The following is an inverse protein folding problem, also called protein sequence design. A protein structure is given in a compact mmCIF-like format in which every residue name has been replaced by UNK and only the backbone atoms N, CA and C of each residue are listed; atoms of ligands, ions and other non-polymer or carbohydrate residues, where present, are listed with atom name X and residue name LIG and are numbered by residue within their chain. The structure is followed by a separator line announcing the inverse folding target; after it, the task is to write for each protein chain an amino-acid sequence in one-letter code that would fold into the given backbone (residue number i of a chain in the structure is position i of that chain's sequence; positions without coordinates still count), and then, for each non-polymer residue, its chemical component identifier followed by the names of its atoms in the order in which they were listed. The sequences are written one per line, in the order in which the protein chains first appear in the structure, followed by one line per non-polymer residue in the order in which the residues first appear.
data_IF_444312402776
#
_entry.id   IF_444312402776
#
_cell.length_a   1.000
_cell.length_b   1.000
_cell.length_c   1.000
_cell.angle_alpha   90.00
_cell.angle_beta   90.00
_cell.angle_gamma   90.00
#
_symmetry.space_group_name_H-M   'P 1'
#
loop_
_entity.id
_entity.type
_entity.pdbx_description
1 polymer ?
#
# COMPACT_ATOMS: atom_id res chain seq x y z
N UNK A 1 8.97 -42.38 13.86
CA UNK A 1 8.31 -41.47 12.82
C UNK A 1 8.82 -39.99 12.65
N UNK A 2 9.48 -40.06 11.95
CA UNK A 2 10.19 -38.69 11.27
C UNK A 2 8.75 -37.25 10.99
N UNK A 3 8.53 -36.43 11.70
CA UNK A 3 6.98 -35.46 11.23
C UNK A 3 7.67 -34.80 10.26
N UNK A 4 6.75 -34.95 9.08
CA UNK A 4 7.26 -35.07 7.61
C UNK A 4 6.49 -32.96 7.26
N UNK A 5 7.84 -32.57 8.02
CA UNK A 5 7.93 -31.35 7.90
C UNK A 5 7.46 -30.37 6.09
N UNK A 6 6.44 -30.19 5.96
CA UNK A 6 5.68 -29.36 4.88
C UNK A 6 6.97 -28.21 3.97
N UNK A 7 8.03 -28.85 3.60
CA UNK A 7 8.65 -27.54 3.48
C UNK A 7 8.29 -26.62 1.97
N UNK A 8 7.98 -26.26 2.21
CA UNK A 8 7.47 -24.77 0.98
C UNK A 8 8.97 -24.30 0.22
N UNK A 9 9.14 -24.00 -1.34
CA UNK A 9 9.82 -23.68 -2.08
C UNK A 9 9.77 -21.89 -1.24
N UNK A 10 10.80 -21.01 -1.25
CA UNK A 10 10.95 -19.97 -0.84
C UNK A 10 12.19 -19.56 -2.73
N UNK A 11 11.49 -18.83 -3.56
CA UNK A 11 12.72 -17.95 -4.20
C UNK A 11 12.51 -16.37 -3.85
N UNK A 12 13.70 -16.07 -3.75
CA UNK A 12 14.47 -14.68 -3.21
C UNK A 12 15.46 -14.81 -4.55
N UNK A 13 15.37 -13.31 -5.39
CA UNK A 13 15.75 -12.75 -6.93
C UNK A 13 17.54 -12.75 -6.11
N UNK A 14 18.02 -12.98 -5.17
CA UNK A 14 19.43 -12.52 -4.92
C UNK A 14 20.10 -13.45 -4.75
N UNK A 15 19.26 -14.74 -4.39
CA UNK A 15 19.81 -16.21 -3.77
C UNK A 15 19.01 -17.45 -5.60
N UNK A 16 18.29 -16.87 -6.02
CA UNK A 16 18.08 -17.93 -7.05
C UNK A 16 18.34 -17.33 -9.01
N UNK A 17 18.84 -16.25 -8.58
CA UNK A 17 19.36 -15.49 -10.49
C UNK A 17 21.08 -15.48 -9.76
N UNK A 18 21.71 -16.60 -10.52
CA UNK A 18 23.10 -16.14 -10.82
C UNK A 18 23.34 -14.40 -11.30
N UNK A 19 23.39 -13.45 -10.55
CA UNK A 19 23.90 -12.51 -11.18
C UNK A 19 24.95 -12.44 -12.12
N UNK A 20 25.88 -13.09 -11.99
CA UNK A 20 27.35 -13.36 -12.67
C UNK A 20 27.00 -13.82 -14.15
N UNK A 21 26.13 -14.71 -14.33
CA UNK A 21 25.51 -14.92 -15.97
C UNK A 21 24.52 -14.33 -16.25
N UNK A 22 25.08 -13.32 -17.40
CA UNK A 22 24.19 -12.61 -17.96
C UNK A 22 23.13 -13.33 -18.90
N UNK A 23 23.90 -14.62 -19.59
CA UNK A 23 22.46 -14.81 -20.12
C UNK A 23 21.39 -15.76 -19.31
N UNK A 24 21.74 -16.07 -18.02
CA UNK A 24 20.49 -16.68 -16.98
C UNK A 24 19.77 -15.43 -16.80
N UNK A 25 20.55 -14.50 -15.96
CA UNK A 25 20.14 -13.31 -15.34
C UNK A 25 18.85 -12.71 -15.92
N UNK A 26 19.14 -12.52 -17.71
CA UNK A 26 18.06 -12.77 -18.69
C UNK A 26 16.56 -13.40 -18.73
N UNK A 27 17.00 -14.48 -19.03
CA UNK A 27 15.96 -15.55 -19.00
C UNK A 27 15.41 -15.62 -17.43
N UNK A 28 15.66 -15.79 -16.37
CA UNK A 28 15.21 -15.30 -14.92
C UNK A 28 14.87 -13.82 -15.19
N UNK A 29 14.82 -13.37 -15.49
CA UNK A 29 14.15 -11.79 -15.60
C UNK A 29 12.59 -11.81 -16.47
N UNK A 30 13.00 -12.55 -17.80
CA UNK A 30 11.21 -13.01 -18.37
C UNK A 30 10.67 -13.93 -17.36
N UNK A 31 11.66 -14.76 -16.79
CA UNK A 31 10.43 -15.60 -15.60
C UNK A 31 9.64 -15.10 -14.77
N UNK A 32 10.33 -13.46 -13.94
CA UNK A 32 9.70 -13.26 -12.94
C UNK A 32 8.16 -12.79 -13.05
N UNK A 33 7.59 -12.39 -14.35
CA UNK A 33 6.04 -12.72 -14.27
C UNK A 33 5.76 -14.13 -13.85
N UNK A 34 6.07 -15.50 -14.33
CA UNK A 34 5.24 -16.55 -13.99
C UNK A 34 5.60 -16.82 -12.50
N UNK A 35 6.67 -16.52 -11.96
CA UNK A 35 7.20 -16.72 -10.29
C UNK A 35 6.04 -16.34 -9.70
N UNK A 36 6.32 -14.70 -9.74
CA UNK A 36 5.23 -14.06 -8.75
C UNK A 36 3.91 -14.05 -9.02
N UNK A 37 3.22 -14.32 -10.12
CA UNK A 37 1.79 -14.79 -10.77
C UNK A 37 1.17 -16.31 -10.41
N UNK A 38 2.16 -16.80 -9.81
CA UNK A 38 1.57 -18.46 -9.00
C UNK A 38 2.06 -18.25 -7.68
N UNK A 39 2.48 -17.63 -7.38
CA UNK A 39 3.23 -17.12 -5.88
C UNK A 39 1.86 -17.69 -4.54
N UNK A 40 1.80 -18.58 -4.05
CA UNK A 40 0.85 -18.57 -3.07
C UNK A 40 1.06 -17.85 -1.69
N UNK A 41 1.95 -16.90 -1.75
CA UNK A 41 2.08 -15.76 -0.81
C UNK A 41 3.98 -15.38 -0.79
N UNK A 42 3.36 -13.84 -0.84
CA UNK A 42 4.79 -13.02 -1.05
C UNK A 42 4.99 -12.39 -0.15
N UNK A 43 6.15 -12.16 0.40
CA UNK A 43 7.04 -11.90 1.60
C UNK A 43 7.72 -10.41 1.19
N UNK A 44 7.30 -9.57 2.08
CA UNK A 44 7.97 -8.16 1.64
C UNK A 44 8.63 -7.45 3.04
N UNK A 45 10.06 -8.34 2.91
CA UNK A 45 10.96 -7.64 3.77
C UNK A 45 11.09 -6.31 4.45
N UNK A 46 11.27 -5.64 5.23
CA UNK A 46 11.54 -4.13 5.45
C UNK A 46 12.37 -3.72 5.82
N UNK A 47 13.08 -4.95 6.47
CA UNK A 47 14.06 -4.65 7.39
C UNK A 47 14.03 -4.71 8.94
N UNK A 48 15.49 -4.74 9.99
CA UNK A 48 15.09 -4.47 11.10
C UNK A 48 14.57 -3.88 11.93
N UNK A 49 13.75 -3.23 12.76
CA UNK A 49 13.73 -1.88 13.61
C UNK A 49 15.07 -1.62 14.32
N UNK A 50 15.63 -0.44 13.48
CA UNK A 50 16.83 0.26 14.39
C UNK A 50 16.16 0.76 15.82
N UNK A 51 17.43 0.69 16.60
CA UNK A 51 17.10 1.05 17.90
C UNK A 51 16.84 2.60 18.53
N UNK A 52 17.45 2.83 17.16
CA UNK A 52 17.53 4.85 17.25
C UNK A 52 15.91 5.40 16.94
N UNK A 53 14.83 4.56 16.51
CA UNK A 53 12.96 4.46 16.50
C UNK A 53 12.74 4.11 17.66
N UNK A 54 13.37 3.67 18.94
CA UNK A 54 12.85 2.83 19.76
C UNK A 54 12.06 4.46 20.52
N UNK A 55 10.73 4.42 20.67
CA UNK A 55 10.30 5.53 21.57
C UNK A 55 10.79 5.98 22.40
N UNK A 56 10.89 7.00 23.64
CA UNK A 56 11.63 7.31 24.05
C UNK A 56 11.14 7.12 25.97
N UNK A 57 9.87 6.04 25.86
CA UNK A 57 8.98 5.45 26.75
C UNK A 57 8.54 3.93 26.68
N UNK A 58 9.67 3.18 27.30
CA UNK A 58 9.36 1.68 27.47
C UNK A 58 8.48 1.10 26.90
N UNK A 59 7.49 0.75 25.98
CA UNK A 59 6.98 0.26 24.95
C UNK A 59 7.09 0.30 23.80
N UNK A 60 7.08 -0.49 23.38
CA UNK A 60 7.50 -0.73 21.85
C UNK A 60 6.01 -0.87 21.10
N UNK A 61 5.55 -0.09 20.48
CA UNK A 61 4.41 0.72 20.22
C UNK A 61 3.66 0.83 18.88
N UNK A 62 3.87 -0.04 17.72
CA UNK A 62 3.62 0.34 16.71
C UNK A 62 2.70 -0.64 15.86
N UNK A 63 2.48 -1.63 16.69
CA UNK A 63 1.78 -2.57 15.57
C UNK A 63 0.68 -2.80 16.59
N UNK A 64 0.36 -2.67 18.40
CA UNK A 64 -0.57 -2.09 18.46
C UNK A 64 -1.64 -0.92 17.92
N UNK A 65 -1.16 -0.65 16.91
CA UNK A 65 -1.33 1.08 16.37
C UNK A 65 -2.04 0.65 15.31
N UNK A 66 -2.31 -0.19 14.72
CA UNK A 66 -3.48 -0.30 13.77
C UNK A 66 -4.69 -0.43 14.33
N UNK A 67 -4.15 -1.28 15.46
CA UNK A 67 -5.60 -2.06 16.39
C UNK A 67 -6.04 -0.81 17.16
N UNK A 68 -5.06 0.53 17.36
CA UNK A 68 -5.16 1.64 18.35
C UNK A 68 -6.29 2.47 17.42
N UNK A 69 -5.08 2.63 15.63
CA UNK A 69 -5.93 3.17 14.95
C UNK A 69 -7.40 3.32 14.70
N UNK A 70 -7.34 1.37 14.57
CA UNK A 70 -8.84 0.92 14.54
C UNK A 70 -10.09 1.55 15.65
N UNK A 71 -9.69 2.03 17.00
CA UNK A 71 -9.99 2.18 18.06
C UNK A 71 -10.43 4.00 17.84
N UNK A 72 -9.61 4.46 17.62
CA UNK A 72 -9.47 6.04 17.64
C UNK A 72 -10.58 6.48 16.54
N UNK A 73 -10.69 5.36 15.32
CA UNK A 73 -11.73 5.69 14.36
C UNK A 73 -13.00 5.22 14.90
N UNK A 74 -12.84 4.21 15.40
CA UNK A 74 -13.99 3.67 16.09
C UNK A 74 -14.93 2.67 14.78
N UNK A 75 -13.98 2.06 13.82
CA UNK A 75 -14.34 1.36 12.53
C UNK A 75 -13.14 -0.19 13.07
N UNK A 76 -14.61 -1.00 12.48
CA UNK A 76 -13.75 -2.16 13.03
C UNK A 76 -12.96 -3.09 11.36
N UNK A 77 -12.09 -3.67 11.22
CA UNK A 77 -11.22 -3.83 10.07
C UNK A 77 -12.31 -4.35 8.87
N UNK A 78 -12.87 -5.40 9.38
CA UNK A 78 -14.28 -5.58 8.21
C UNK A 78 -14.81 -4.56 7.35
N UNK A 79 -15.13 -3.25 8.32
CA UNK A 79 -15.67 -2.24 7.87
C UNK A 79 -14.74 -1.07 7.39
N UNK A 80 -13.68 -1.16 7.31
CA UNK A 80 -12.93 -0.41 6.87
C UNK A 80 -12.98 0.66 5.06
N UNK A 81 -12.80 -0.42 4.79
CA UNK A 81 -13.08 -0.71 3.04
C UNK A 81 -14.00 -0.06 2.67
N UNK A 82 -15.19 -0.09 3.85
CA UNK A 82 -17.08 0.33 3.41
C UNK A 82 -16.48 2.16 3.77
N UNK A 83 -16.14 2.32 4.75
CA UNK A 83 -15.74 3.19 5.32
C UNK A 83 -14.99 4.16 4.29
N UNK A 84 -14.24 3.92 3.86
CA UNK A 84 -13.32 4.28 3.15
C UNK A 84 -14.39 4.54 1.81
N UNK A 85 -14.86 4.00 1.61
CA UNK A 85 -15.39 4.10 0.21
C UNK A 85 -16.76 4.84 0.22
N UNK A 86 -17.07 5.20 1.42
CA UNK A 86 -18.49 6.69 1.94
C UNK A 86 -18.08 7.56 1.88
N UNK A 87 -16.57 7.44 2.64
CA UNK A 87 -15.73 9.03 2.50
C UNK A 87 -15.40 9.23 1.21
N UNK A 88 -15.23 8.66 0.12
CA UNK A 88 -14.94 8.82 -1.16
C UNK A 88 -16.37 9.45 -1.95
N UNK A 89 -17.49 8.45 -1.60
CA UNK A 89 -19.03 9.04 -2.55
C UNK A 89 -18.83 10.83 -1.56
N UNK A 90 -18.54 11.11 -0.16
CA UNK A 90 -19.23 12.19 0.27
C UNK A 90 -18.04 12.97 -0.52
N UNK A 91 -16.93 13.14 -0.28
CA UNK A 91 -16.07 13.98 -1.30
C UNK A 91 -16.01 13.94 -2.68
N UNK A 92 -16.54 13.18 -3.18
CA UNK A 92 -16.91 13.43 -4.87
C UNK A 92 -18.31 13.80 -5.08
N UNK A 93 -19.45 14.17 -3.86
CA UNK A 93 -20.42 14.04 -3.90
C UNK A 93 -20.82 15.91 -2.88
N UNK A 94 -19.55 16.69 -3.27
CA UNK A 94 -20.27 18.02 -3.08
C UNK A 94 -21.18 18.86 -3.38
N UNK A 95 -22.54 18.11 -4.07
CA UNK A 95 -23.82 18.57 -4.18
C UNK A 95 -24.32 18.11 -3.17
N UNK A 96 -25.36 19.14 -2.48
CA UNK A 96 -25.96 19.20 -1.19
C UNK A 96 -27.34 18.45 -1.25
N UNK A 97 -27.17 16.85 0.08
CA UNK A 97 -28.08 16.34 0.28
C UNK A 97 -27.61 16.08 1.61
N UNK A 98 -27.95 16.94 2.61
CA UNK A 98 -27.58 16.40 4.04
C UNK A 98 -28.43 15.23 4.56
N UNK A 99 -29.00 14.39 4.02
CA UNK A 99 -29.81 12.98 4.71
C UNK A 99 -28.58 12.09 4.57
N UNK A 100 -27.99 11.94 3.85
CA UNK A 100 -26.65 10.68 3.71
C UNK A 100 -26.04 10.31 5.10
N UNK A 101 -25.29 11.26 5.57
CA UNK A 101 -24.68 11.49 6.41
C UNK A 101 -24.62 10.87 7.74
N UNK A 102 -26.25 11.50 7.79
CA UNK A 102 -26.75 10.79 9.33
C UNK A 102 -27.12 9.16 9.63
N UNK A 103 -27.10 8.17 8.16
CA UNK A 103 -27.69 7.26 8.05
C UNK A 103 -26.02 6.68 8.58
N UNK A 104 -24.88 6.53 7.72
CA UNK A 104 -23.57 6.39 7.79
C UNK A 104 -23.27 6.73 9.42
N UNK A 105 -23.38 7.59 10.15
CA UNK A 105 -22.94 8.13 11.21
C UNK A 105 -24.05 6.87 11.91
N UNK A 106 -25.05 6.85 12.27
CA UNK A 106 -25.92 6.46 12.68
C UNK A 106 -25.60 4.46 12.35
N UNK A 107 -25.48 4.27 11.33
CA UNK A 107 -24.76 2.40 11.85
C UNK A 107 -23.24 2.25 12.15
N UNK A 108 -22.73 3.22 12.12
CA UNK A 108 -21.09 3.17 12.40
C UNK A 108 -21.50 3.26 14.03
N UNK A 109 -22.41 4.02 14.80
CA UNK A 109 -23.03 4.26 16.51
C UNK A 109 -23.66 2.89 16.50
N UNK A 110 -24.72 2.40 15.89
CA UNK A 110 -25.35 1.43 16.35
C UNK A 110 -25.51 0.21 16.33
N UNK A 111 -24.18 -0.63 15.27
CA UNK A 111 -23.44 -1.80 15.51
C UNK A 111 -22.66 -2.19 16.78
N UNK A 112 -23.00 -1.09 17.59
CA UNK A 112 -22.50 -0.82 19.18
C UNK A 112 -23.00 -1.19 20.64
N UNK A 113 -23.73 -1.99 20.95
CA UNK A 113 -24.89 -1.95 21.97
C UNK A 113 -24.33 -3.15 22.78
N UNK A 114 -23.29 -2.54 23.55
CA UNK A 114 -22.97 -2.67 24.40
C UNK A 114 -21.35 -2.38 24.83
N UNK A 115 -21.39 -0.98 24.94
CA UNK A 115 -21.01 -0.08 25.81
C UNK A 115 -21.55 1.13 26.67
N UNK A 116 -21.82 0.85 27.86
CA UNK A 116 -22.46 2.22 28.73
C UNK A 116 -21.53 2.87 28.70
N UNK A 117 -21.63 4.27 28.61
CA UNK A 117 -20.93 5.33 29.31
C UNK A 117 -21.81 6.45 28.38
N UNK A 118 -22.92 6.99 29.54
CA UNK A 118 -23.58 8.35 29.20
C UNK A 118 -23.36 9.67 28.89
N UNK A 119 -22.87 10.33 27.79
CA UNK A 119 -22.88 11.47 26.95
C UNK A 119 -23.85 12.10 26.33
N UNK A 120 -25.04 12.47 26.70
CA UNK A 120 -26.01 13.07 25.60
C UNK A 120 -25.32 14.56 25.17
N UNK A 121 -25.10 13.71 23.58
CA UNK A 121 -24.97 14.99 22.49
C UNK A 121 -26.29 16.21 22.74
N UNK A 122 -26.17 17.21 22.85
CA UNK A 122 -27.04 18.34 23.27
C UNK A 122 -27.74 18.59 21.44
N UNK A 123 -28.85 19.18 21.68
CA UNK A 123 -29.93 19.03 20.11
C UNK A 123 -29.47 20.54 19.24
N UNK A 124 -28.04 21.60 20.33
CA UNK A 124 -28.69 22.87 20.18
C UNK A 124 -27.29 23.54 19.43
N UNK A 125 -26.65 22.64 18.61
CA UNK A 125 -25.81 23.40 17.98
C UNK A 125 -25.95 23.43 16.34
N UNK A 126 -26.63 24.62 16.32
CA UNK A 126 -26.95 25.20 14.54
C UNK A 126 -25.62 25.05 13.36
N UNK A 127 -24.40 25.08 13.69
CA UNK A 127 -23.39 24.78 12.47
C UNK A 127 -22.57 23.65 12.40
N UNK A 128 -22.97 22.40 12.93
CA UNK A 128 -22.36 21.57 12.85
C UNK A 128 -21.75 21.06 11.68
N UNK A 129 -20.66 20.98 11.60
CA UNK A 129 -19.88 21.11 9.96
C UNK A 129 -19.94 19.47 9.98
N UNK A 130 -20.86 18.71 8.74
CA UNK A 130 -21.27 17.71 7.54
C UNK A 130 -19.61 17.73 7.14
N UNK A 131 -19.14 16.77 7.30
CA UNK A 131 -17.63 16.26 6.75
C UNK A 131 -16.84 15.23 7.57
N UNK A 132 -15.78 15.34 7.06
CA UNK A 132 -14.74 14.49 7.82
C UNK A 132 -14.59 14.51 9.19
N UNK A 133 -14.81 15.16 9.81
CA UNK A 133 -14.78 15.66 11.12
C UNK A 133 -15.56 14.55 12.19
N UNK A 134 -16.77 13.95 11.49
CA UNK A 134 -17.16 12.32 12.04
C UNK A 134 -16.61 11.53 12.02
N UNK A 135 -15.34 11.12 11.49
CA UNK A 135 -14.53 10.08 11.62
C UNK A 135 -13.50 10.08 12.49
N UNK A 136 -13.39 11.64 13.06
CA UNK A 136 -12.21 11.91 13.73
C UNK A 136 -12.78 12.30 15.70
N UNK A 137 -14.39 12.10 15.12
CA UNK A 137 -15.23 12.34 16.50
C UNK A 137 -14.59 12.15 17.93
N UNK A 138 -13.75 11.55 18.29
CA UNK A 138 -12.91 11.07 19.69
C UNK A 138 -11.22 11.58 19.94
N UNK A 139 -10.87 11.52 18.40
CA UNK A 139 -9.74 12.37 18.13
C UNK A 139 -9.34 13.45 19.09
N UNK A 140 -8.13 13.09 20.26
CA UNK A 140 -7.85 14.99 20.54
C UNK A 140 -6.62 15.00 20.29
N UNK A 141 -5.54 16.41 20.28
CA UNK A 141 -4.70 16.53 19.05
C UNK A 141 -3.53 15.67 20.77
N UNK A 142 -3.91 15.78 22.12
CA UNK A 142 -3.11 15.19 23.11
C UNK A 142 -3.47 13.62 22.62
N UNK A 143 -3.58 13.28 21.75
CA UNK A 143 -4.47 11.71 21.60
C UNK A 143 -2.49 11.14 21.06
N UNK A 144 -2.03 10.85 21.89
CA UNK A 144 -0.78 10.03 21.46
C UNK A 144 -0.26 8.95 21.09
N UNK A 145 -1.77 8.51 20.45
CA UNK A 145 -2.13 6.69 20.29
C UNK A 145 -2.02 7.10 18.67
N UNK A 146 -2.82 8.23 18.65
CA UNK A 146 -2.76 8.74 16.59
C UNK A 146 -1.50 9.36 16.66
N UNK A 147 -0.58 9.86 17.57
CA UNK A 147 0.09 10.76 16.71
C UNK A 147 1.32 9.41 16.87
N UNK A 148 1.85 8.56 17.79
CA UNK A 148 1.96 7.21 17.23
C UNK A 148 2.19 6.71 16.00
N UNK A 149 0.62 6.32 15.71
CA UNK A 149 0.28 5.71 14.48
C UNK A 149 1.02 6.18 13.28
N UNK A 150 0.68 7.86 13.51
CA UNK A 150 1.41 8.55 12.31
C UNK A 150 2.21 8.26 11.85
N UNK A 151 3.40 9.08 13.05
CA UNK A 151 4.77 8.62 13.03
C UNK A 151 4.82 7.36 12.43
N UNK A 152 4.70 6.08 12.89
CA UNK A 152 4.42 4.84 12.47
C UNK A 152 4.91 4.50 10.73
N UNK A 153 3.26 5.28 10.39
CA UNK A 153 3.17 5.12 8.99
C UNK A 153 4.17 5.51 8.09
N UNK A 154 4.75 6.93 8.64
CA UNK A 154 5.78 7.90 8.20
C UNK A 154 7.18 7.33 7.44
N UNK A 155 7.54 6.47 8.96
CA UNK A 155 8.39 5.83 9.01
C UNK A 155 8.41 4.44 8.31
N UNK A 156 7.63 3.83 8.38
CA UNK A 156 7.57 2.58 7.11
C UNK A 156 7.09 3.24 5.78
N UNK A 157 6.51 4.41 5.32
CA UNK A 157 6.64 5.35 3.95
C UNK A 157 7.54 5.54 3.52
N UNK A 158 8.87 6.30 3.89
CA UNK A 158 10.12 6.61 4.08
C UNK A 158 11.05 5.38 3.79
N UNK A 159 10.64 4.14 3.90
CA UNK A 159 11.71 3.28 3.61
C UNK A 159 11.92 2.93 2.35
N UNK A 160 13.68 2.37 1.84
CA UNK A 160 14.12 2.62 0.93
C UNK A 160 13.62 1.73 -0.12
N UNK A 161 13.25 0.78 0.88
CA UNK A 161 12.49 -0.55 0.00
C UNK A 161 11.12 -0.21 -1.12
N UNK A 162 10.69 0.81 -0.89
CA UNK A 162 9.77 1.42 -1.90
C UNK A 162 9.62 1.95 -3.03
N UNK A 163 10.87 2.34 -2.85
CA UNK A 163 11.53 3.30 -4.29
C UNK A 163 11.95 1.98 -4.93
N UNK A 164 12.11 0.66 -4.53
CA UNK A 164 12.66 -0.04 -5.93
C UNK A 164 11.98 -0.45 -7.20
N UNK A 165 12.10 -0.33 -8.12
CA UNK A 165 11.25 -0.59 -9.57
C UNK A 165 10.48 -1.99 -9.14
N UNK A 166 11.46 -3.08 -8.82
CA UNK A 166 10.80 -4.43 -8.87
C UNK A 166 9.54 -4.57 -8.19
N UNK A 167 9.54 -3.93 -6.76
CA UNK A 167 8.46 -3.66 -5.96
C UNK A 167 7.03 -4.39 -6.40
N UNK A 168 7.08 -3.35 -8.17
CA UNK A 168 5.88 -2.99 -8.91
C UNK A 168 5.92 -4.79 -9.00
N UNK A 169 6.36 -5.30 -9.59
CA UNK A 169 5.86 -6.69 -10.03
C UNK A 169 5.40 -7.65 -9.02
N UNK A 170 6.34 -7.40 -7.99
CA UNK A 170 6.50 -8.27 -6.94
C UNK A 170 4.59 -7.79 -6.42
N UNK A 171 3.88 -6.64 -6.57
CA UNK A 171 2.53 -6.42 -5.86
C UNK A 171 1.56 -6.17 -7.05
N UNK A 172 2.25 -6.23 -7.99
CA UNK A 172 0.87 -6.15 -9.16
C UNK A 172 0.92 -7.77 -9.84
N UNK A 173 1.63 -8.27 -9.70
CA UNK A 173 1.57 -10.20 -10.68
C UNK A 173 0.75 -10.72 -9.25
N UNK A 174 0.69 -10.12 -8.28
CA UNK A 174 -0.12 -11.22 -7.13
C UNK A 174 -1.62 -11.59 -7.64
N UNK A 175 -1.50 -12.56 -7.67
CA UNK A 175 -2.69 -13.33 -7.87
C UNK A 175 -4.06 -13.14 -6.97
N UNK A 176 -5.19 -12.83 -7.10
CA UNK A 176 -6.11 -12.15 -6.43
C UNK A 176 -6.18 -13.25 -5.49
N UNK A 177 -5.59 -14.33 -5.00
CA UNK A 177 -5.87 -15.30 -3.99
C UNK A 177 -5.11 -15.29 -3.00
N UNK A 178 -3.29 -14.63 -3.57
CA UNK A 178 -2.08 -15.04 -2.83
C UNK A 178 -2.16 -13.90 -1.77
N UNK A 179 -1.61 -14.12 -0.74
CA UNK A 179 -1.49 -13.57 0.40
C UNK A 179 0.00 -12.73 0.50
N UNK A 180 -0.05 -11.33 -0.08
CA UNK A 180 1.06 -10.21 0.51
C UNK A 180 1.02 -9.88 1.84
N UNK A 181 2.24 -10.02 2.65
CA UNK A 181 2.81 -10.03 4.02
C UNK A 181 3.55 -9.23 3.74
N UNK A 182 3.51 -7.91 4.43
CA UNK A 182 4.56 -7.12 4.64
C UNK A 182 5.21 -7.56 6.14
N UNK A 183 6.34 -7.69 6.35
CA UNK A 183 7.03 -7.85 6.93
C UNK A 183 8.40 -6.43 7.54
N UNK A 184 8.17 -6.73 8.97
CA UNK A 184 9.08 -4.94 9.36
C UNK A 184 9.55 -5.21 10.86
N UNK A 185 11.10 -6.49 11.20
CA UNK A 185 11.28 -7.05 12.54
C UNK A 185 10.42 -7.79 12.78
N UNK A 186 10.05 -7.80 14.07
CA UNK A 186 9.10 -9.25 14.16
C UNK A 186 7.74 -8.32 14.17
N UNK A 187 7.38 -7.87 13.15
CA UNK A 187 6.06 -7.48 13.11
C UNK A 187 5.04 -7.77 11.68
N UNK A 188 4.46 -7.79 11.40
CA UNK A 188 3.53 -8.53 10.08
C UNK A 188 2.55 -7.99 9.52
N UNK A 189 2.07 -7.13 8.61
CA UNK A 189 1.02 -6.76 7.93
C UNK A 189 0.66 -7.30 6.77
N UNK A 190 -0.76 -7.22 6.50
CA UNK A 190 -1.41 -8.09 5.40
C UNK A 190 -1.32 -6.49 4.52
N UNK A 191 -0.74 -6.63 3.23
CA UNK A 191 -0.98 -5.49 2.05
C UNK A 191 -2.41 -4.49 1.80
N UNK A 192 -3.64 -5.51 1.83
CA UNK A 192 -4.67 -4.77 1.81
C UNK A 192 -4.53 -3.76 3.04
N UNK A 193 -4.65 -4.25 4.24
CA UNK A 193 -4.66 -3.72 5.31
C UNK A 193 -3.86 -2.17 5.25
N UNK A 194 -2.31 -2.15 5.11
CA UNK A 194 -1.78 -1.29 4.81
C UNK A 194 -2.20 -0.13 3.49
N UNK A 195 -3.03 -0.87 2.78
CA UNK A 195 -3.52 -0.02 1.28
C UNK A 195 -4.78 0.90 1.51
N UNK A 196 -5.42 0.28 2.59
CA UNK A 196 -6.80 0.87 3.09
C UNK A 196 -6.35 2.05 4.27
N UNK A 197 -5.37 1.67 4.77
CA UNK A 197 -4.53 3.17 6.17
C UNK A 197 -3.97 4.06 5.32
N UNK A 198 -3.31 3.52 4.40
CA UNK A 198 -3.09 5.18 3.67
C UNK A 198 -3.99 5.03 2.82
N UNK A 199 -5.00 4.61 2.05
CA UNK A 199 -6.01 5.58 1.82
C UNK A 199 -6.31 6.42 2.54
N UNK A 200 -7.22 5.65 3.67
CA UNK A 200 -7.66 6.88 4.63
C UNK A 200 -7.07 7.92 4.97
N UNK A 201 -6.05 8.05 5.26
CA UNK A 201 -5.06 8.75 5.75
C UNK A 201 -5.14 9.55 4.93
N UNK A 202 -4.71 9.68 3.28
CA UNK A 202 -4.84 10.72 2.37
C UNK A 202 -6.22 11.04 1.99
N UNK A 203 -7.52 10.55 2.32
CA UNK A 203 -8.86 11.35 2.47
C UNK A 203 -8.71 11.92 3.82
N UNK A 204 -8.10 11.86 4.78
CA UNK A 204 -8.21 12.55 6.17
C UNK A 204 -6.97 13.55 6.17
N UNK A 205 -6.61 14.31 5.20
CA UNK A 205 -4.96 14.70 5.04
C UNK A 205 -4.82 15.85 5.35
N UNK A 206 -6.17 16.67 5.13
CA UNK A 206 -6.53 17.94 5.97
C UNK A 206 -7.23 17.75 7.15
N UNK A 207 -7.73 16.78 7.72
CA UNK A 207 -7.70 16.76 9.12
C UNK A 207 -6.74 16.08 10.38
N UNK A 208 -5.81 15.34 9.36
CA UNK A 208 -4.72 15.27 10.56
C UNK A 208 -3.65 15.92 10.31
N UNK A 209 -3.55 17.23 9.69
CA UNK A 209 -2.58 18.45 9.61
C UNK A 209 -2.27 18.96 10.90
N UNK A 210 -3.80 19.05 11.91
CA UNK A 210 -3.50 20.02 13.12
C UNK A 210 -2.68 18.73 14.46
N UNK A 211 -2.94 17.81 13.93
CA UNK A 211 -1.75 16.87 14.58
C UNK A 211 -0.59 15.97 14.63
N UNK A 212 -0.08 17.03 13.88
CA UNK A 212 1.56 16.93 13.20
C UNK A 212 1.63 16.10 12.19
N UNK A 213 0.95 15.62 11.45
CA UNK A 213 0.81 14.61 10.14
C UNK A 213 1.20 15.47 9.14
N UNK A 214 2.17 15.08 8.43
CA UNK A 214 2.81 14.97 7.03
C UNK A 214 3.58 14.13 6.47
N UNK A 215 2.10 12.80 5.73
CA UNK A 215 2.56 12.29 4.88
C UNK A 215 3.02 13.40 3.59
N UNK A 216 3.85 13.06 3.20
CA UNK A 216 4.21 14.03 1.83
C UNK A 216 3.50 14.10 1.01
N UNK A 217 3.20 14.41 0.52
CA UNK A 217 1.69 14.73 -0.94
C UNK A 217 2.05 14.63 -1.75
N UNK A 218 3.51 14.32 -2.44
CA UNK A 218 3.69 14.00 -3.62
C UNK A 218 5.00 12.94 -3.65
N UNK A 219 4.75 11.89 -3.94
CA UNK A 219 6.44 10.96 -4.53
C UNK A 219 6.59 9.98 -3.03
N UNK A 220 5.60 9.47 -2.56
CA UNK A 220 5.29 7.84 -1.57
C UNK A 220 5.25 7.18 -2.46
N UNK A 221 6.53 6.35 -2.58
CA UNK A 221 5.81 5.16 -3.83
C UNK A 221 5.21 4.48 -2.92
N UNK A 222 4.81 4.35 -1.46
CA UNK A 222 4.05 3.77 -0.83
C UNK A 222 2.58 3.62 -1.67
N UNK A 223 2.23 4.65 -1.44
CA UNK A 223 1.17 5.93 -2.29
C UNK A 223 0.75 5.27 -3.51
N UNK A 224 1.77 5.19 -4.45
CA UNK A 224 1.67 4.82 -5.59
C UNK A 224 1.25 3.49 -5.81
N UNK A 225 2.38 2.71 -4.66
CA UNK A 225 1.73 1.36 -4.97
C UNK A 225 0.33 0.66 -4.51
N UNK A 226 0.06 1.46 -3.62
CA UNK A 226 -1.51 1.34 -2.72
C UNK A 226 -2.20 1.62 -4.05
N UNK A 227 -2.23 2.64 -4.12
CA UNK A 227 -3.26 3.07 -5.08
C UNK A 227 -3.45 2.05 -6.65
N UNK A 228 -2.19 1.83 -7.15
CA UNK A 228 -2.28 0.86 -7.89
C UNK A 228 -2.16 -0.70 -7.94
N UNK A 229 -2.17 -1.39 -6.63
CA UNK A 229 -3.19 -2.27 -5.93
C UNK A 229 -4.54 -1.87 -6.06
N UNK A 230 -4.95 -0.78 -5.59
CA UNK A 230 -6.51 -0.93 -5.16
C UNK A 230 -7.15 -1.18 -6.49
N UNK A 231 -6.52 -0.01 -7.62
CA UNK A 231 -7.44 0.00 -8.75
C UNK A 231 -7.54 -1.01 -9.30
N UNK A 232 -6.43 -1.73 -9.14
CA UNK A 232 -6.23 -3.36 -9.83
C UNK A 232 -7.51 -4.20 -9.12
N UNK A 233 -7.41 -4.35 -7.87
CA UNK A 233 -8.56 -4.88 -7.46
C UNK A 233 -9.55 -4.89 -8.03
N UNK A 234 -10.13 -3.21 -7.93
CA UNK A 234 -11.84 -2.77 -7.85
C UNK A 234 -11.87 -2.74 -9.40
N UNK A 235 -11.37 -2.80 -9.81
CA UNK A 235 -11.56 -3.30 -11.42
C UNK A 235 -12.17 -4.61 -11.89
N UNK A 236 -12.41 -5.50 -11.03
CA UNK A 236 -12.82 -6.72 -11.49
C UNK A 236 -13.04 -7.84 -12.84
N UNK A 237 -11.75 -6.67 -13.56
CA UNK A 237 -11.25 -7.18 -15.04
C UNK A 237 -10.22 -8.35 -14.44
N UNK A 238 -10.10 -9.46 -15.03
CA UNK A 238 -8.54 -10.44 -14.63
C UNK A 238 -7.31 -9.90 -14.22
N UNK A 239 -6.83 -10.42 -13.65
CA UNK A 239 -5.45 -9.91 -12.81
C UNK A 239 -4.35 -9.51 -13.98
N UNK A 240 -5.02 -9.56 -15.51
CA UNK A 240 -4.09 -9.47 -16.56
C UNK A 240 -4.69 -8.26 -17.47
N UNK A 241 -5.28 -6.91 -16.76
CA UNK A 241 -5.38 -5.90 -17.52
C UNK A 241 -4.02 -5.34 -18.20
N UNK A 242 -3.04 -6.06 -18.10
CA UNK A 242 -1.46 -5.39 -18.55
C UNK A 242 -1.64 -3.96 -19.09
N UNK A 243 -1.10 -3.31 -18.69
CA UNK A 243 -0.33 -1.73 -19.00
C UNK A 243 -0.45 -1.56 -20.73
N UNK A 244 -0.49 -0.57 -20.77
CA UNK A 244 0.75 0.07 -21.88
C UNK A 244 1.88 0.11 -21.45
N UNK A 245 2.96 0.29 -22.17
CA UNK A 245 4.29 0.29 -22.00
C UNK A 245 4.15 1.79 -21.50
N UNK A 246 3.16 3.09 -22.26
CA UNK A 246 3.65 4.10 -22.09
C UNK A 246 2.84 4.69 -20.57
N UNK A 247 1.83 3.95 -20.36
CA UNK A 247 1.36 4.06 -18.62
C UNK A 247 2.47 3.31 -17.71
N UNK A 248 3.05 2.27 -18.02
CA UNK A 248 3.86 1.82 -17.18
C UNK A 248 5.04 2.71 -17.00
N UNK A 249 5.31 3.14 -18.19
CA UNK A 249 6.51 4.32 -18.26
C UNK A 249 6.00 5.39 -17.25
N UNK A 250 5.31 6.41 -17.29
CA UNK A 250 4.72 7.44 -17.10
C UNK A 250 4.35 6.94 -15.45
N UNK A 251 4.33 6.11 -14.92
CA UNK A 251 4.25 6.07 -13.69
C UNK A 251 5.50 5.40 -12.77
N UNK A 252 6.55 4.57 -13.60
CA UNK A 252 7.67 4.32 -13.05
C UNK A 252 8.90 5.86 -13.37
N UNK A 253 8.44 6.66 -14.13
CA UNK A 253 9.67 7.89 -14.37
C UNK A 253 8.98 8.62 -13.35
N UNK A 254 7.39 9.04 -13.58
CA UNK A 254 6.70 10.16 -12.61
C UNK A 254 7.21 9.96 -11.27
N UNK A 255 7.11 8.90 -10.46
CA UNK A 255 7.05 8.45 -9.84
C UNK A 255 8.71 8.35 -8.92
N UNK A 256 9.96 7.96 -9.78
CA UNK A 256 11.32 8.35 -9.27
C UNK A 256 11.46 7.02 -9.08
N UNK A 257 10.82 5.64 -9.39
CA UNK A 257 11.54 4.92 -8.75
C UNK A 257 12.73 3.75 -9.10
N UNK A 258 13.68 3.26 -8.33
CA UNK A 258 15.13 3.08 -8.84
C UNK A 258 15.26 1.66 -9.09
N UNK A 259 16.35 1.62 -9.68
CA UNK A 259 16.78 0.43 -10.60
C UNK A 259 18.40 0.83 -10.41
N UNK A 260 19.22 -0.54 -10.27
CA UNK A 260 20.58 -0.48 -9.76
C UNK A 260 21.13 -0.39 -11.28
N UNK A 261 20.36 -1.51 -12.06
CA UNK A 261 21.29 -1.10 -13.56
C UNK A 261 19.84 -0.39 -14.35
N UNK A 262 20.39 0.71 -15.29
CA UNK A 262 19.62 1.94 -15.70
C UNK A 262 18.67 0.93 -16.95
N UNK A 263 18.97 -0.19 -17.63
CA UNK A 263 18.03 -0.98 -18.14
C UNK A 263 16.44 -1.64 -17.56
N UNK A 264 16.53 -1.80 -16.47
CA UNK A 264 15.32 -2.07 -15.53
C UNK A 264 14.35 -1.36 -15.79
N UNK A 265 14.65 0.09 -16.09
CA UNK A 265 13.48 0.69 -16.56
C UNK A 265 12.68 0.41 -17.50
N UNK A 266 13.32 -0.56 -18.33
CA UNK A 266 12.25 -1.35 -19.63
C UNK A 266 12.24 -2.88 -19.14
N UNK A 267 13.41 -3.25 -18.58
CA UNK A 267 13.20 -5.00 -18.52
C UNK A 267 12.14 -5.13 -17.07
N UNK A 268 12.68 -4.21 -16.07
CA UNK A 268 11.64 -4.76 -14.75
C UNK A 268 10.14 -4.23 -15.29
N UNK A 269 9.23 -3.85 -16.55
CA UNK A 269 8.06 -3.20 -17.10
C UNK A 269 7.94 -4.22 -17.62
N UNK A 270 8.66 -5.71 -18.09
CA UNK A 270 7.83 -6.84 -19.11
C UNK A 270 7.16 -7.36 -18.63
N UNK A 271 6.86 -7.95 -17.14
CA UNK A 271 5.88 -8.09 -16.67
C UNK A 271 5.00 -7.47 -16.27
N UNK A 272 4.15 -6.71 -16.24
CA UNK A 272 3.15 -5.74 -16.23
C UNK A 272 3.10 -4.83 -17.34
N UNK A 273 3.39 -5.11 -18.49
CA UNK A 273 2.68 -4.10 -19.62
C UNK A 273 2.76 -5.51 -20.94
N UNK A 274 1.92 -5.08 -21.67
CA UNK A 274 0.67 -6.33 -22.90
C UNK A 274 1.93 -6.84 -23.36
N UNK A 275 1.46 -8.36 -23.84
CA UNK A 275 2.23 -9.15 -24.25
C UNK A 275 2.87 -8.72 -25.74
N UNK A 276 1.64 -7.80 -26.45
CA UNK A 276 1.96 -7.37 -28.08
C UNK A 276 3.22 -5.90 -27.83
N UNK A 277 3.63 -5.24 -26.32
CA UNK A 277 4.20 -4.29 -26.25
C UNK A 277 5.61 -4.40 -25.34
N UNK A 278 5.76 -5.52 -25.08
CA UNK A 278 6.94 -6.53 -24.83
C UNK A 278 8.19 -6.21 -25.72
N UNK A 279 9.55 -6.31 -24.96
CA UNK A 279 10.67 -5.96 -25.17
C UNK A 279 11.58 -7.37 -24.57
N UNK A 280 12.28 -7.92 -26.08
CA UNK A 280 13.26 -9.06 -25.17
C UNK A 280 14.25 -8.41 -24.32
N UNK A 281 14.19 -9.05 -23.20
CA UNK A 281 15.28 -8.97 -22.12
C UNK A 281 16.55 -9.53 -22.60
N UNK A 282 17.75 -8.36 -22.63
CA UNK A 282 18.94 -8.94 -23.54
C UNK A 282 19.89 -7.70 -22.18
N UNK A 283 20.30 -8.25 -21.39
CA UNK A 283 21.29 -8.02 -20.59
C UNK A 283 23.10 -8.17 -21.02
N UNK A 284 23.04 -8.29 -22.57
CA UNK A 284 24.39 -8.64 -23.11
C UNK A 284 24.11 -7.17 -23.99
N UNK A 285 23.15 -6.35 -24.00
CA UNK A 285 23.01 -5.03 -24.99
C UNK A 285 23.45 -3.86 -23.45
N UNK A 286 24.51 -2.62 -24.33
CA UNK A 286 24.32 -1.47 -23.46
C UNK A 286 23.12 -1.16 -23.41
N UNK A 287 22.64 0.29 -22.60
CA UNK A 287 21.38 0.88 -22.53
C UNK A 287 20.86 1.80 -23.66
N UNK A 288 22.08 2.95 -23.96
CA UNK A 288 21.85 2.86 -25.70
C UNK A 288 21.57 1.60 -26.72
N UNK A 289 21.94 1.01 -26.73
CA UNK A 289 21.51 -0.52 -28.12
C UNK A 289 20.38 -0.87 -27.94
N UNK A 290 20.09 -0.77 -26.26
CA UNK A 290 18.51 -1.33 -26.23
C UNK A 290 17.83 -0.34 -26.57
N UNK A 291 18.03 0.76 -26.05
CA UNK A 291 17.24 1.92 -26.63
C UNK A 291 16.86 2.59 -28.09
N UNK A 292 17.92 2.13 -28.82
CA UNK A 292 18.10 2.09 -30.35
C UNK A 292 16.80 1.13 -31.05
N UNK A 293 17.90 0.08 -30.66
CA UNK A 293 17.07 -1.26 -31.13
C UNK A 293 15.82 -1.22 -31.16
N UNK A 294 15.17 -0.71 -29.81
CA UNK A 294 13.60 -1.13 -28.91
C UNK A 294 12.75 -0.31 -29.41
N UNK A 295 13.45 1.21 -29.38
CA UNK A 295 12.34 2.25 -29.75
C UNK A 295 12.92 3.15 -31.26
N UNK A 296 13.17 2.80 -32.03
CA UNK A 296 13.37 3.50 -33.33
C UNK A 296 12.58 4.98 -33.34
N UNK A 297 13.54 5.93 -34.00
CA UNK A 297 12.79 7.09 -34.06
C UNK A 297 11.45 6.89 -34.97
#
# INVERSE_FOLDING_TARGET
MAENRDYGYLWIDQLCIDQGNVSERSQQVEMMEHIYSQASEILIWLGEIKSETKPVHGCHPEWNTCRTFMRVLNVRYDELSSVIASIRKMTVQDSPDQLFVQEVTQEITSGNSNFSDHHTVSKDDPGGECGLSCVLVHAKPEDQALTLFLSSLTHISERPYWSRLWIIQEIFLAPTGSLITVLWGDHCAKWPMLCDMVSLVQLLDEDLRPYGFKLGRSGCHLETLATMYMENRRSQRTPWDKWSFHKALQIVAGNAFQCADARDRFYGLQGIVRDDERVPVDYSLTIEEAFVKYFPA
#
